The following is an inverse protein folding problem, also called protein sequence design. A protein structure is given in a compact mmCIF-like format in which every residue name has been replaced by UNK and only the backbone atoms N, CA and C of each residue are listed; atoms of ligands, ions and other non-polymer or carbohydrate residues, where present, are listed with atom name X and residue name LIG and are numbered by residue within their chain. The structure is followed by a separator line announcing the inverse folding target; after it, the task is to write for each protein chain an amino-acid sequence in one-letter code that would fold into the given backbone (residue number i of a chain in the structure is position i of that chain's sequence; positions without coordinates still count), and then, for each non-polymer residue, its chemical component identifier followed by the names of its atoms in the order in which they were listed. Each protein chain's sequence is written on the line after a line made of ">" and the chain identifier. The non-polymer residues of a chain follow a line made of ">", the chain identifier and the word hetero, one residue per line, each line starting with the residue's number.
data_IF_137104005247
#
_entry.id   IF_137104005247
#
_cell.length_a   1.000
_cell.length_b   1.000
_cell.length_c   1.000
_cell.angle_alpha   90.00
_cell.angle_beta   90.00
_cell.angle_gamma   90.00
#
_symmetry.space_group_name_H-M   'P 1'
#
loop_
_entity.id
_entity.type
_entity.pdbx_description
1 polymer ?
#
# COMPACT_ATOMS: atom_id res chain seq x y z
N UNK A 1 44.42 14.59 25.18
CA UNK A 1 43.86 15.36 24.54
C UNK A 1 43.82 14.31 22.95
N UNK A 2 45.74 14.35 22.53
CA UNK A 2 45.81 13.27 21.16
C UNK A 2 44.98 12.26 21.27
N UNK A 3 44.85 11.56 22.14
CA UNK A 3 43.95 9.52 22.40
C UNK A 3 42.51 10.19 21.83
N UNK A 4 41.96 11.38 22.33
CA UNK A 4 40.28 11.46 21.77
C UNK A 4 39.92 11.55 20.72
N UNK A 5 40.83 12.89 19.83
CA UNK A 5 40.38 13.35 18.33
C UNK A 5 41.20 11.72 17.72
N UNK A 6 42.31 10.72 18.10
CA UNK A 6 42.36 9.72 17.10
C UNK A 6 40.88 8.80 17.51
N UNK A 7 40.44 8.81 18.39
CA UNK A 7 39.24 7.63 18.95
C UNK A 7 38.13 8.47 18.18
N UNK A 8 37.57 9.60 18.12
CA UNK A 8 37.00 10.09 16.88
C UNK A 8 37.02 10.10 15.60
N UNK A 9 38.26 10.29 15.34
CA UNK A 9 38.63 9.83 13.88
C UNK A 9 38.55 8.33 13.16
N UNK A 10 38.79 7.51 14.36
CA UNK A 10 38.70 6.27 13.96
C UNK A 10 36.82 5.70 14.03
N UNK A 11 36.60 5.89 15.14
CA UNK A 11 34.90 6.36 14.91
C UNK A 11 34.13 6.54 13.44
N UNK A 12 34.78 7.72 13.22
CA UNK A 12 34.29 8.63 11.74
C UNK A 12 34.57 7.74 10.27
N UNK A 13 36.12 6.92 10.45
CA UNK A 13 36.40 6.24 9.23
C UNK A 13 36.10 5.04 8.88
N UNK A 14 35.11 4.66 9.77
CA UNK A 14 34.73 3.32 9.88
C UNK A 14 33.14 3.56 8.75
N UNK A 15 32.89 2.56 7.65
CA UNK A 15 31.96 3.03 6.89
C UNK A 15 30.62 2.76 7.40
N UNK A 16 29.67 3.73 7.14
CA UNK A 16 28.45 3.75 7.48
C UNK A 16 27.55 2.90 7.78
N UNK A 17 27.71 1.68 6.61
CA UNK A 17 27.45 0.35 6.12
C UNK A 17 28.18 -0.77 7.16
N UNK A 18 29.08 -0.95 8.23
CA UNK A 18 29.42 -1.56 9.22
C UNK A 18 28.92 -1.65 10.45
N UNK A 19 27.98 -0.17 10.61
CA UNK A 19 27.21 0.40 12.07
C UNK A 19 25.61 -0.03 11.75
N UNK A 20 25.26 0.00 11.04
CA UNK A 20 23.79 -0.12 11.07
C UNK A 20 23.37 -2.08 10.78
N UNK A 21 24.53 -2.79 10.95
CA UNK A 21 24.33 -4.31 10.37
C UNK A 21 23.90 -4.76 9.02
N UNK A 22 23.32 -5.84 8.79
CA UNK A 22 23.09 -5.96 7.37
C UNK A 22 21.40 -5.41 7.84
N UNK A 23 20.48 -4.72 6.88
CA UNK A 23 19.19 -4.55 7.12
C UNK A 23 18.48 -5.99 6.94
N UNK A 24 18.19 -6.38 8.18
CA UNK A 24 17.25 -7.29 7.72
C UNK A 24 15.75 -7.77 6.74
N UNK A 25 16.14 -7.97 6.04
CA UNK A 25 15.78 -7.46 4.64
C UNK A 25 14.10 -8.88 4.92
N UNK A 26 14.27 -9.89 5.61
CA UNK A 26 12.98 -10.54 6.42
C UNK A 26 11.96 -9.93 6.92
N UNK A 27 12.67 -8.83 8.42
CA UNK A 27 11.79 -7.87 9.05
C UNK A 27 10.82 -7.01 7.96
N UNK A 28 11.90 -6.46 7.06
CA UNK A 28 11.20 -5.12 6.57
C UNK A 28 10.12 -5.66 5.48
N UNK A 29 9.97 -6.45 4.65
CA UNK A 29 9.63 -7.81 4.10
C UNK A 29 8.23 -7.91 5.17
N UNK A 30 8.49 -8.61 6.31
CA UNK A 30 7.12 -8.64 6.88
C UNK A 30 6.78 -7.39 7.58
N UNK A 31 7.49 -6.01 7.55
CA UNK A 31 6.41 -5.24 8.05
C UNK A 31 5.96 -4.33 6.69
N UNK A 32 6.25 -4.24 5.45
CA UNK A 32 5.69 -4.07 4.35
C UNK A 32 4.37 -5.14 4.22
N UNK A 33 4.41 -6.64 4.85
CA UNK A 33 3.47 -7.52 4.51
C UNK A 33 2.51 -7.55 5.29
N UNK A 34 2.33 -6.74 6.53
CA UNK A 34 1.49 -6.35 7.49
C UNK A 34 1.12 -5.20 7.49
N UNK A 35 1.07 -4.23 6.47
CA UNK A 35 0.69 -3.06 6.20
C UNK A 35 -0.51 -3.21 5.19
N UNK A 36 -0.73 -4.43 4.55
CA UNK A 36 -2.04 -4.42 4.08
C UNK A 36 -2.99 -5.22 4.52
N UNK A 37 -2.87 -5.92 5.98
CA UNK A 37 -3.74 -6.62 6.57
C UNK A 37 -4.94 -5.53 7.45
N UNK A 38 -4.11 -4.69 8.05
CA UNK A 38 -4.54 -4.00 9.35
C UNK A 38 -5.87 -3.27 8.63
N UNK A 39 -5.67 -3.01 7.31
CA UNK A 39 -7.20 -1.93 6.67
C UNK A 39 -8.51 -2.76 6.43
N UNK A 40 -8.65 -4.00 6.70
CA UNK A 40 -9.90 -4.76 6.45
C UNK A 40 -11.14 -4.76 7.47
N UNK A 41 -10.31 -4.09 9.03
CA UNK A 41 -11.61 -4.50 9.78
C UNK A 41 -12.26 -3.59 10.24
N UNK A 42 -11.80 -2.41 9.39
CA UNK A 42 -12.69 -1.13 9.86
C UNK A 42 -14.06 -0.44 8.98
N UNK A 43 -13.73 -1.26 7.71
CA UNK A 43 -15.10 -0.90 6.62
C UNK A 43 -16.48 -2.22 7.19
N UNK A 44 -16.56 -3.33 7.84
CA UNK A 44 -17.33 -3.96 8.09
C UNK A 44 -18.48 -3.85 9.27
N UNK A 45 -18.85 -2.71 9.30
CA UNK A 45 -19.75 -3.04 10.38
C UNK A 45 -21.06 -2.01 10.59
N UNK A 46 -22.01 -2.39 9.57
CA UNK A 46 -23.16 -1.39 9.43
C UNK A 46 -24.15 -2.19 8.71
N UNK A 47 -24.41 -3.20 10.09
CA UNK A 47 -25.54 -4.11 10.14
C UNK A 47 -25.41 -5.39 10.50
N UNK A 48 -26.17 -6.01 11.37
CA UNK A 48 -27.22 -6.48 11.57
C UNK A 48 -27.11 -7.79 13.28
N UNK A 49 -28.06 -7.03 13.84
CA UNK A 49 -28.31 -7.47 14.95
C UNK A 49 -28.61 -8.91 15.57
N UNK A 50 -27.93 -9.74 15.77
CA UNK A 50 -28.07 -11.23 16.69
C UNK A 50 -28.38 -12.55 16.09
N UNK A 51 -27.30 -13.49 16.69
CA UNK A 51 -28.05 -14.63 17.35
C UNK A 51 -26.82 -15.26 17.76
N UNK A 52 -26.82 -15.49 19.13
CA UNK A 52 -25.57 -15.89 19.85
C UNK A 52 -25.61 -17.73 19.89
N UNK A 53 -23.95 -18.18 19.52
CA UNK A 53 -23.60 -19.48 20.06
C UNK A 53 -22.41 -19.13 20.55
N UNK A 54 -22.76 -19.40 21.93
CA UNK A 54 -21.49 -19.68 22.89
C UNK A 54 -20.80 -21.26 23.05
N UNK A 55 -19.20 -20.73 22.15
CA UNK A 55 -18.66 -22.44 22.17
C UNK A 55 -17.18 -21.40 22.92
N UNK A 56 -16.65 -21.97 24.10
CA UNK A 56 -15.50 -21.45 24.70
C UNK A 56 -14.69 -22.46 24.42
N UNK A 57 -13.80 -22.55 23.94
CA UNK A 57 -12.51 -23.35 23.70
C UNK A 57 -11.40 -22.45 24.58
N UNK A 58 -11.26 -23.64 25.75
CA UNK A 58 -10.22 -23.07 26.52
C UNK A 58 -8.87 -23.51 25.95
N UNK A 59 -7.50 -22.92 25.76
CA UNK A 59 -6.24 -23.95 25.47
C UNK A 59 -5.36 -22.50 26.50
N UNK A 60 -4.60 -23.61 27.46
CA UNK A 60 -4.25 -23.27 28.16
C UNK A 60 -2.30 -23.97 27.72
N UNK A 61 -1.45 -22.73 27.49
CA UNK A 61 -0.02 -23.29 27.35
C UNK A 61 0.98 -23.52 26.30
N UNK A 62 1.52 -22.82 25.94
CA UNK A 62 2.91 -22.41 26.45
C UNK A 62 3.66 -21.33 25.50
N UNK A 63 4.90 -21.00 26.59
CA UNK A 63 5.26 -19.59 26.28
C UNK A 63 6.88 -19.42 25.33
N UNK A 64 6.62 -18.60 24.72
CA UNK A 64 7.58 -18.25 23.54
C UNK A 64 6.85 -17.84 22.05
N UNK A 65 6.63 -16.87 21.81
CA UNK A 65 6.67 -15.78 20.88
C UNK A 65 6.23 -14.81 20.87
N UNK A 66 6.80 -14.12 20.38
CA UNK A 66 7.21 -12.63 20.95
C UNK A 66 5.77 -11.67 20.92
N UNK A 67 5.40 -10.74 22.10
CA UNK A 67 4.42 -10.47 22.06
C UNK A 67 4.43 -8.43 22.04
N UNK A 68 5.43 -8.18 21.28
CA UNK A 68 6.12 -7.02 21.97
C UNK A 68 5.50 -6.37 20.11
N UNK A 69 4.13 -6.07 19.65
CA UNK A 69 3.35 -5.50 18.90
C UNK A 69 2.45 -5.18 19.36
N UNK A 70 1.47 -3.78 19.16
CA UNK A 70 0.15 -3.55 19.55
C UNK A 70 -0.07 -4.34 18.51
N UNK A 71 -1.14 -5.42 18.93
CA UNK A 71 -2.02 -6.41 17.70
C UNK A 71 -2.80 -4.99 16.96
N UNK A 72 -2.77 -5.48 15.93
CA UNK A 72 -4.37 -4.43 14.60
C UNK A 72 -5.55 -4.04 15.50
N UNK A 73 -5.50 -4.91 16.62
CA UNK A 73 -6.76 -4.56 17.55
C UNK A 73 -6.71 -3.29 18.32
N UNK A 74 -5.48 -2.32 18.57
CA UNK A 74 -5.46 -0.99 19.10
C UNK A 74 -6.64 -0.22 17.87
N UNK A 75 -6.40 -0.08 16.62
CA UNK A 75 -7.06 0.77 15.89
C UNK A 75 -8.27 0.11 15.72
N UNK A 76 -8.73 -0.91 15.78
CA UNK A 76 -9.67 -1.79 15.48
C UNK A 76 -10.92 -1.11 16.61
N UNK A 77 -10.24 -1.03 18.02
CA UNK A 77 -10.99 -0.73 19.17
C UNK A 77 -10.68 0.59 19.93
N UNK A 78 -10.24 1.36 18.46
CA UNK A 78 -10.39 2.86 19.08
C UNK A 78 -11.57 3.16 19.00
N UNK A 79 -12.71 4.06 19.71
CA UNK A 79 -13.83 4.19 19.75
C UNK A 79 -14.30 5.43 19.41
N UNK A 80 -13.31 6.26 19.01
CA UNK A 80 -13.40 7.04 18.05
C UNK A 80 -13.31 6.96 16.13
N UNK A 81 -12.98 5.35 16.05
CA UNK A 81 -13.23 4.82 14.82
C UNK A 81 -14.20 5.18 13.65
N UNK A 82 -15.57 5.56 13.83
CA UNK A 82 -16.71 6.12 13.51
C UNK A 82 -16.60 7.58 12.85
N UNK A 83 -15.94 8.38 13.56
CA UNK A 83 -16.01 9.72 13.53
C UNK A 83 -14.25 10.47 13.31
N UNK A 84 -14.61 11.59 13.07
CA UNK A 84 -13.12 12.22 12.83
C UNK A 84 -12.85 12.76 13.85
N UNK A 85 -11.65 12.49 14.16
CA UNK A 85 -10.65 12.65 15.41
C UNK A 85 -10.71 14.68 15.16
N UNK A 86 -10.63 15.28 16.21
CA UNK A 86 -10.19 16.46 16.13
C UNK A 86 -9.41 17.29 15.27
N UNK A 87 -8.49 16.89 15.24
CA UNK A 87 -6.94 16.68 14.03
C UNK A 87 -7.78 16.98 12.68
N UNK A 88 -8.00 15.61 12.69
CA UNK A 88 -9.02 15.38 11.59
C UNK A 88 -10.09 16.24 10.66
N UNK A 89 -11.06 17.14 11.97
CA UNK A 89 -11.88 17.93 11.58
C UNK A 89 -11.49 19.52 11.38
N UNK A 90 -10.32 19.78 12.23
CA UNK A 90 -9.63 21.15 11.72
C UNK A 90 -8.67 21.01 10.38
N UNK A 91 -8.44 19.67 10.06
CA UNK A 91 -7.92 19.91 8.58
C UNK A 91 -8.92 19.89 7.60
N UNK A 92 -10.08 19.25 7.51
CA UNK A 92 -10.87 19.84 7.05
C UNK A 92 -11.78 21.18 6.99
N UNK A 93 -11.69 21.94 7.89
CA UNK A 93 -12.45 22.97 8.19
C UNK A 93 -10.88 24.19 7.64
N UNK A 94 -9.72 23.65 7.93
CA UNK A 94 -8.81 25.03 7.53
C UNK A 94 -7.91 24.74 6.66
N UNK A 95 -7.53 23.34 5.65
CA UNK A 95 -6.70 23.30 4.78
C UNK A 95 -7.66 23.47 3.38
N UNK A 96 -7.33 24.49 2.20
CA UNK A 96 -8.07 24.90 0.99
C UNK A 96 -8.14 23.37 0.41
N UNK A 97 -9.30 22.73 -0.34
CA UNK A 97 -9.54 21.67 -0.46
C UNK A 97 -9.34 20.31 -0.07
N UNK A 98 -9.36 20.05 1.14
CA UNK A 98 -9.37 19.07 2.33
C UNK A 98 -11.01 18.42 1.98
N UNK A 99 -11.19 17.50 1.74
CA UNK A 99 -12.57 16.39 1.46
C UNK A 99 -12.82 15.69 2.81
N UNK A 100 -13.51 15.28 3.07
CA UNK A 100 -13.73 14.67 4.23
C UNK A 100 -14.71 13.15 3.25
N UNK A 101 -14.32 11.95 3.18
CA UNK A 101 -14.03 10.66 2.19
C UNK A 101 -14.73 9.54 2.72
N UNK A 102 -15.10 9.51 4.37
CA UNK A 102 -16.00 8.62 5.28
C UNK A 102 -15.58 9.53 6.38
N UNK A 103 -16.87 8.67 7.67
CA UNK A 103 -17.25 9.36 8.90
C UNK A 103 -15.69 9.83 9.48
N UNK A 104 -14.73 9.02 9.38
CA UNK A 104 -13.52 8.75 10.08
C UNK A 104 -12.09 9.53 9.32
N UNK A 105 -12.58 9.65 7.40
CA UNK A 105 -11.40 10.21 7.05
C UNK A 105 -11.57 11.44 6.60
N UNK A 106 -10.45 11.83 6.21
CA UNK A 106 -10.34 13.45 5.60
C UNK A 106 -9.18 12.87 4.67
N UNK A 107 -9.30 13.70 3.10
CA UNK A 107 -8.33 13.70 2.35
C UNK A 107 -7.85 14.82 2.31
N UNK A 108 -6.45 15.29 2.47
CA UNK A 108 -6.01 16.75 2.39
C UNK A 108 -5.20 16.97 0.94
N UNK A 109 -4.99 17.72 0.22
CA UNK A 109 -4.49 17.76 -1.28
C UNK A 109 -2.61 17.71 -0.70
N UNK A 110 -2.14 16.96 -1.50
CA UNK A 110 -0.14 17.09 -1.36
C UNK A 110 -0.18 18.63 -1.68
N UNK A 111 1.15 19.00 -0.62
CA UNK A 111 1.91 20.15 -0.84
C UNK A 111 2.24 20.51 -2.16
N UNK A 112 2.46 20.06 -2.96
CA UNK A 112 3.19 19.98 -4.42
C UNK A 112 4.44 19.67 -4.33
N UNK A 113 5.22 19.29 -3.44
CA UNK A 113 6.41 18.99 -3.08
C UNK A 113 6.39 17.47 -3.01
N UNK A 114 7.93 16.95 -3.50
CA UNK A 114 8.57 15.21 -3.04
C UNK A 114 7.87 14.91 -1.86
N UNK A 115 7.66 13.90 -0.96
CA UNK A 115 7.77 13.99 0.55
C UNK A 115 9.28 13.61 1.04
N UNK A 116 9.41 13.86 1.75
CA UNK A 116 10.83 14.25 2.72
C UNK A 116 11.97 14.00 2.34
N UNK A 117 13.15 14.46 2.74
CA UNK A 117 14.60 13.79 2.70
C UNK A 117 14.67 12.10 3.31
N UNK A 118 14.78 11.37 2.55
CA UNK A 118 15.04 9.95 3.09
C UNK A 118 14.06 8.77 2.14
N UNK A 119 13.45 9.30 0.87
CA UNK A 119 12.57 8.51 0.25
C UNK A 119 13.45 8.38 -1.45
N UNK A 120 12.35 7.64 -2.08
CA UNK A 120 12.79 6.78 -3.07
C UNK A 120 12.86 7.78 -4.39
N UNK A 121 14.09 7.74 -5.35
CA UNK A 121 14.41 8.58 -6.23
C UNK A 121 13.51 8.67 -7.25
N UNK A 122 13.28 9.88 -7.43
CA UNK A 122 12.14 10.27 -8.69
C UNK A 122 12.34 9.61 -9.78
N UNK A 123 11.69 8.91 -10.39
CA UNK A 123 12.24 7.41 -11.36
C UNK A 123 12.15 8.59 -12.86
N UNK A 124 13.81 8.55 -13.71
CA UNK A 124 13.72 9.11 -15.28
C UNK A 124 12.36 7.92 -15.84
N UNK A 125 13.00 8.72 -16.91
CA UNK A 125 11.92 8.16 -18.02
C UNK A 125 12.74 6.69 -18.75
N UNK A 126 14.21 6.84 -18.13
CA UNK A 126 15.01 5.73 -18.67
C UNK A 126 14.12 4.28 -18.00
N UNK A 127 13.79 4.36 -17.26
CA UNK A 127 13.15 3.52 -15.87
C UNK A 127 12.29 2.83 -16.52
N UNK A 128 11.41 3.39 -17.75
CA UNK A 128 10.24 2.21 -18.18
C UNK A 128 10.69 2.34 -19.62
N UNK A 129 10.09 1.02 -20.03
CA UNK A 129 9.59 0.58 -21.53
C UNK A 129 8.36 0.57 -22.23
N UNK A 130 8.05 2.14 -22.45
CA UNK A 130 7.06 2.58 -23.29
C UNK A 130 6.18 3.78 -22.10
N UNK A 131 4.85 3.79 -22.80
CA UNK A 131 4.13 4.85 -21.96
C UNK A 131 3.36 4.37 -20.27
N UNK A 132 3.85 4.72 -19.40
CA UNK A 132 3.10 3.95 -18.60
C UNK A 132 1.21 4.21 -18.42
N UNK A 133 0.44 3.90 -18.22
CA UNK A 133 -1.01 3.59 -17.85
C UNK A 133 -1.50 4.50 -16.85
N UNK A 134 -2.17 5.26 -17.21
CA UNK A 134 -3.16 6.44 -15.90
C UNK A 134 -4.41 5.46 -15.55
N UNK A 135 -4.83 4.79 -14.21
CA UNK A 135 -5.72 4.35 -13.84
C UNK A 135 -6.77 4.63 -13.32
N UNK A 136 -6.73 6.08 -13.56
CA UNK A 136 -7.51 7.03 -12.67
C UNK A 136 -8.12 6.68 -11.41
N UNK A 137 -7.38 6.25 -10.53
CA UNK A 137 -7.21 6.52 -9.05
C UNK A 137 -5.66 7.11 -8.40
N UNK A 138 -5.75 7.50 -6.85
CA UNK A 138 -4.93 8.54 -6.44
C UNK A 138 -4.08 7.49 -5.53
N UNK A 139 -2.97 7.86 -5.40
CA UNK A 139 -2.13 7.24 -4.05
C UNK A 139 -2.32 8.29 -3.01
N UNK A 140 -2.46 8.00 -1.66
CA UNK A 140 -2.55 8.30 -0.40
C UNK A 140 -1.46 7.86 0.73
N UNK A 141 -0.90 8.72 1.26
CA UNK A 141 -0.01 8.59 2.42
C UNK A 141 -0.58 9.75 3.75
N UNK A 142 0.24 9.66 4.56
CA UNK A 142 0.51 10.75 5.73
C UNK A 142 1.24 11.64 5.35
N UNK A 143 0.53 12.51 6.64
CA UNK A 143 1.30 14.02 6.83
C UNK A 143 2.61 13.69 6.62
N UNK A 144 3.88 13.18 7.82
CA UNK A 144 5.02 12.94 8.22
C UNK A 144 5.62 12.58 7.20
N UNK A 145 4.82 12.05 6.26
CA UNK A 145 5.50 11.36 5.21
C UNK A 145 6.44 12.53 4.25
N UNK A 146 5.76 13.66 4.09
CA UNK A 146 6.48 15.17 3.79
C UNK A 146 7.65 15.72 4.75
N UNK A 147 8.01 16.82 4.11
CA UNK A 147 8.81 17.50 5.09
C UNK A 147 8.11 18.74 6.12
N UNK A 148 8.77 18.75 7.34
CA UNK A 148 7.39 19.65 8.37
C UNK A 148 7.02 21.01 8.01
N UNK A 149 7.36 21.38 6.84
CA UNK A 149 7.36 22.57 6.31
C UNK A 149 6.47 22.65 5.64
N UNK A 150 6.01 21.80 4.91
CA UNK A 150 5.20 21.45 3.51
C UNK A 150 3.87 21.76 3.98
N UNK A 151 4.00 21.64 5.52
CA UNK A 151 2.22 21.64 6.02
C UNK A 151 1.96 22.57 7.34
N UNK A 152 0.95 23.08 7.95
CA UNK A 152 1.06 23.92 8.98
C UNK A 152 1.60 23.30 10.64
N UNK A 153 2.19 23.77 10.49
CA UNK A 153 2.88 23.19 11.93
C UNK A 153 1.97 22.74 12.94
N UNK A 154 0.73 22.72 13.20
CA UNK A 154 -0.62 22.26 14.17
C UNK A 154 -0.03 20.95 13.20
N UNK A 155 -0.45 20.69 12.03
CA UNK A 155 -0.72 19.22 11.59
C UNK A 155 0.19 18.83 11.49
N UNK A 156 1.27 18.76 11.10
CA UNK A 156 2.40 18.12 11.24
C UNK A 156 3.01 17.57 12.15
N UNK A 157 2.95 18.13 13.26
CA UNK A 157 3.31 18.41 14.96
C UNK A 157 2.20 17.04 15.51
N UNK A 158 0.61 17.92 15.53
CA UNK A 158 0.13 17.32 15.63
C UNK A 158 -0.06 15.65 15.07
N UNK A 159 0.19 15.50 13.78
CA UNK A 159 -0.06 14.00 13.35
C UNK A 159 1.20 13.28 14.02
N UNK A 160 2.79 13.81 14.33
CA UNK A 160 3.63 13.36 14.69
C UNK A 160 2.97 13.34 16.44
N UNK A 161 2.87 13.79 17.17
CA UNK A 161 2.46 13.59 18.11
C UNK A 161 1.63 12.11 18.35
N UNK A 162 0.84 11.69 17.74
CA UNK A 162 -0.03 11.04 17.58
C UNK A 162 0.46 9.67 17.71
N UNK A 163 1.58 10.05 16.21
CA UNK A 163 1.92 8.77 15.96
C UNK A 163 2.96 7.97 16.85
N UNK A 164 4.04 9.02 17.37
CA UNK A 164 5.11 8.99 18.70
C UNK A 164 4.55 8.97 19.66
N UNK A 165 2.82 9.26 20.21
CA UNK A 165 2.35 9.05 21.58
C UNK A 165 1.10 8.07 21.60
N UNK A 166 0.52 8.01 20.65
CA UNK A 166 -1.00 7.14 20.84
C UNK A 166 -0.79 6.36 19.84
N UNK A 167 0.19 5.81 18.65
CA UNK A 167 -0.17 4.61 18.15
C UNK A 167 1.32 3.94 18.31
N UNK A 168 2.65 4.83 18.68
CA UNK A 168 3.85 4.16 19.02
C UNK A 168 3.75 2.91 19.81
N UNK A 169 4.34 1.56 19.55
CA UNK A 169 4.71 0.66 19.96
C UNK A 169 5.36 1.26 21.80
N UNK A 170 5.88 -0.26 22.64
CA UNK A 170 6.48 0.06 23.82
C UNK A 170 8.18 0.75 23.49
N UNK A 171 8.27 0.53 22.58
CA UNK A 171 9.94 1.11 21.85
C UNK A 171 9.78 2.44 21.13
N UNK A 172 8.46 3.15 21.27
CA UNK A 172 8.05 4.34 20.65
C UNK A 172 8.50 4.80 19.63
N UNK A 173 8.53 3.47 18.84
CA UNK A 173 8.53 3.98 17.19
C UNK A 173 7.07 3.66 16.70
N UNK A 174 6.59 4.10 15.18
CA UNK A 174 5.55 4.51 14.36
C UNK A 174 6.16 4.63 12.96
N UNK A 175 5.37 3.74 12.23
CA UNK A 175 5.68 4.21 10.95
C UNK A 175 5.63 5.99 10.56
N UNK A 176 6.40 6.46 9.88
CA UNK A 176 6.26 7.91 9.45
C UNK A 176 5.02 7.64 8.06
N UNK A 177 4.49 8.32 8.20
CA UNK A 177 3.38 8.71 7.10
C UNK A 177 2.26 7.86 7.04
N UNK A 178 1.82 7.46 8.33
CA UNK A 178 0.47 6.44 8.71
C UNK A 178 -0.35 7.34 8.07
N UNK A 179 -1.70 6.61 7.74
CA UNK A 179 -3.01 7.35 7.23
C UNK A 179 -4.11 6.69 8.42
N UNK A 180 -3.90 5.97 9.58
CA UNK A 180 -4.54 5.49 10.61
C UNK A 180 -5.14 6.31 11.57
N UNK A 181 -4.49 7.62 11.37
CA UNK A 181 -5.67 9.18 12.75
C UNK A 181 -6.57 9.64 11.67
N UNK A 182 -6.66 9.44 10.75
CA UNK A 182 -8.19 9.65 9.40
C UNK A 182 -7.40 10.68 8.84
N UNK A 183 -6.73 10.99 8.55
CA UNK A 183 -6.03 12.02 7.48
C UNK A 183 -5.34 11.33 7.13
N UNK A 184 -5.53 11.50 5.30
CA UNK A 184 -4.86 11.26 4.47
C UNK A 184 -4.14 12.29 3.44
N UNK A 185 -3.21 12.76 2.99
CA UNK A 185 -2.64 13.37 2.04
C UNK A 185 -2.32 12.38 0.46
N UNK A 186 -3.27 13.22 -0.33
CA UNK A 186 -3.50 13.14 -1.51
C UNK A 186 -1.65 12.97 -2.27
N UNK A 187 -1.31 12.30 -2.93
CA UNK A 187 0.20 11.65 -3.25
C UNK A 187 0.76 12.07 -4.46
N UNK A 188 -1.20 11.81 -5.29
CA UNK A 188 -0.66 12.27 -6.92
C UNK A 188 -1.81 10.94 -7.54
N UNK A 189 -1.65 11.11 -8.84
CA UNK A 189 -2.50 10.20 -9.29
C UNK A 189 -1.07 8.78 -9.85
N UNK A 190 -2.02 7.22 -9.41
CA UNK A 190 -1.48 5.95 -10.11
C UNK A 190 -1.44 5.47 -11.30
N UNK A 191 -0.38 4.80 -11.70
CA UNK A 191 0.19 4.69 -13.33
C UNK A 191 0.38 3.20 -12.87
N UNK A 192 0.15 2.63 -13.71
CA UNK A 192 0.44 1.32 -14.07
C UNK A 192 1.79 1.58 -15.01
N UNK A 193 3.25 0.82 -14.65
CA UNK A 193 4.08 0.90 -15.53
C UNK A 193 4.83 -0.37 -15.72
N UNK A 194 5.40 -0.89 -16.77
CA UNK A 194 6.26 -1.77 -17.30
C UNK A 194 8.03 -1.36 -16.72
N UNK A 195 7.97 -1.68 -15.77
CA UNK A 195 9.77 -1.48 -15.16
C UNK A 195 10.65 -1.85 -16.01
N UNK A 196 12.13 -1.35 -16.61
CA UNK A 196 12.57 -2.51 -17.10
C UNK A 196 14.25 -2.79 -15.92
N UNK A 197 14.32 -4.02 -15.96
CA UNK A 197 15.12 -4.17 -15.80
C UNK A 197 16.51 -3.90 -14.71
N UNK A 198 16.26 -3.76 -13.31
CA UNK A 198 17.48 -2.30 -13.20
C UNK A 198 18.11 -3.30 -11.32
N UNK A 199 19.92 -2.44 -11.86
CA UNK A 199 20.47 -2.88 -10.70
C UNK A 199 20.37 -1.82 -9.86
N UNK A 200 19.97 -1.77 -8.75
CA UNK A 200 19.19 -0.70 -7.73
C UNK A 200 20.35 0.07 -6.88
N UNK A 201 21.77 -1.23 -6.69
CA UNK A 201 23.09 -0.66 -6.07
C UNK A 201 23.86 0.11 -7.14
N UNK A 202 23.83 -0.41 -8.45
CA UNK A 202 24.45 0.43 -9.92
C UNK A 202 23.84 1.38 -10.37
N UNK A 203 22.48 1.60 -9.77
CA UNK A 203 21.62 2.45 -10.60
C UNK A 203 22.20 2.39 -11.59
N UNK A 204 21.76 1.71 -12.55
CA UNK A 204 21.83 1.36 -13.75
C UNK A 204 21.03 0.22 -14.39
N UNK A 205 20.67 0.44 -15.71
CA UNK A 205 19.52 -0.90 -16.71
C UNK A 205 20.86 -2.25 -16.40
N UNK A 206 19.67 -3.20 -16.38
CA UNK A 206 20.61 -4.13 -16.86
C UNK A 206 19.67 -5.01 -17.78
N UNK A 207 20.06 -6.49 -18.48
CA UNK A 207 19.49 -6.87 -19.45
C UNK A 207 18.38 -7.78 -18.67
N UNK A 208 17.11 -7.88 -19.24
CA UNK A 208 16.35 -8.84 -18.86
C UNK A 208 14.49 -8.45 -18.96
N UNK A 209 13.33 -8.96 -19.19
CA UNK A 209 12.11 -8.44 -19.52
C UNK A 209 11.74 -7.45 -18.79
N UNK A 210 10.81 -6.69 -18.71
CA UNK A 210 10.34 -5.50 -17.57
C UNK A 210 9.45 -6.25 -16.72
N UNK A 211 9.55 -5.75 -15.30
CA UNK A 211 8.56 -5.86 -14.58
C UNK A 211 7.33 -4.94 -14.27
N UNK A 212 6.24 -5.40 -14.10
CA UNK A 212 5.26 -4.24 -13.94
C UNK A 212 4.84 -3.84 -12.51
N UNK A 213 5.05 -2.48 -12.53
CA UNK A 213 4.61 -2.09 -11.15
C UNK A 213 3.90 -1.03 -10.97
N UNK A 214 3.37 -0.75 -9.79
CA UNK A 214 2.50 0.28 -9.67
C UNK A 214 3.48 1.67 -9.35
N UNK A 215 3.30 2.94 -9.95
CA UNK A 215 3.99 4.21 -9.70
C UNK A 215 3.06 5.34 -9.53
N UNK A 216 3.51 6.19 -8.99
CA UNK A 216 2.82 7.73 -8.48
C UNK A 216 3.07 8.50 -9.26
N UNK A 217 2.46 9.57 -9.57
CA UNK A 217 2.99 10.44 -10.49
C UNK A 217 1.84 11.55 -9.70
N UNK A 218 2.96 13.30 -8.89
CA UNK A 218 2.65 13.74 -8.48
C UNK A 218 2.37 15.14 -9.33
N UNK A 219 2.62 15.17 -10.26
CA UNK A 219 2.50 16.05 -11.78
C UNK A 219 4.14 16.50 -11.59
N UNK A 220 4.91 16.43 -10.49
CA UNK A 220 6.54 17.12 -11.19
C UNK A 220 7.17 15.47 -10.99
N UNK A 221 7.42 14.66 -10.67
CA UNK A 221 7.67 13.58 -10.61
C UNK A 221 7.18 11.94 -10.35
N UNK A 222 7.76 11.28 -10.72
CA UNK A 222 7.24 9.76 -10.45
C UNK A 222 8.14 8.93 -9.65
N UNK A 223 7.41 8.51 -8.50
CA UNK A 223 7.78 7.42 -7.84
C UNK A 223 7.74 5.89 -8.08
N UNK A 224 8.10 5.01 -7.65
CA UNK A 224 8.19 3.92 -7.44
C UNK A 224 7.16 3.54 -6.02
N UNK A 225 5.61 2.80 -6.46
CA UNK A 225 5.39 2.36 -5.03
C UNK A 225 5.90 0.80 -4.55
N UNK A 226 5.23 -0.35 -5.80
CA UNK A 226 5.68 -1.94 -5.21
C UNK A 226 5.35 -2.15 -6.99
N UNK A 227 6.24 -3.46 -6.70
CA UNK A 227 5.96 -3.95 -8.02
C UNK A 227 5.47 -5.65 -7.68
N UNK A 228 4.88 -5.63 -8.91
CA UNK A 228 3.87 -7.46 -8.91
C UNK A 228 5.43 -8.43 -9.17
N UNK A 229 5.39 -9.34 -8.27
CA UNK A 229 6.16 -10.06 -8.03
C UNK A 229 6.23 -11.02 -9.12
N UNK A 230 7.54 -11.00 -10.41
CA UNK A 230 7.51 -11.55 -11.78
C UNK A 230 7.70 -13.09 -11.60
N UNK A 231 8.11 -13.44 -10.55
CA UNK A 231 8.44 -14.70 -10.87
C UNK A 231 7.34 -15.63 -10.97
N UNK A 232 6.33 -15.61 -10.23
CA UNK A 232 4.93 -16.61 -10.49
C UNK A 232 3.82 -15.99 -11.63
N UNK A 233 3.10 -14.67 -11.22
CA UNK A 233 2.09 -14.54 -12.47
C UNK A 233 2.54 -14.79 -13.72
N UNK A 234 4.07 -14.97 -14.15
CA UNK A 234 3.99 -15.08 -15.98
C UNK A 234 4.91 -16.38 -16.23
N UNK A 235 4.67 -17.78 -14.91
CA UNK A 235 5.06 -18.78 -15.36
C UNK A 235 3.54 -19.40 -15.87
N UNK A 236 4.12 -20.34 -16.99
CA UNK A 236 2.58 -21.26 -17.29
C UNK A 236 2.05 -22.00 -16.27
N UNK A 237 0.50 -21.11 -16.01
CA UNK A 237 0.11 -22.38 -14.98
C UNK A 237 -0.33 -22.40 -13.60
N UNK A 238 0.22 -20.41 -13.61
CA UNK A 238 0.09 -19.98 -12.07
C UNK A 238 -1.37 -19.46 -12.23
N UNK A 239 -1.63 -19.12 -11.06
CA UNK A 239 -3.22 -18.75 -10.55
C UNK A 239 -2.80 -17.07 -10.67
N UNK A 240 -3.79 -16.28 -11.17
CA UNK A 240 -4.03 -14.91 -11.05
C UNK A 240 -3.61 -14.18 -9.50
N UNK A 241 -2.36 -13.12 -9.79
CA UNK A 241 -2.19 -12.59 -8.33
C UNK A 241 -2.86 -11.18 -8.52
N UNK A 242 -3.31 -10.93 -7.27
CA UNK A 242 -4.36 -9.61 -6.60
C UNK A 242 -3.59 -8.97 -6.52
N UNK A 243 -3.46 -7.80 -6.48
CA UNK A 243 -2.75 -6.52 -5.63
C UNK A 243 -3.83 -5.61 -5.45
N UNK A 244 -3.98 -4.63 -4.25
CA UNK A 244 -5.23 -3.43 -3.81
C UNK A 244 -4.06 -1.98 -3.68
N UNK A 245 -4.75 -1.35 -3.65
CA UNK A 245 -4.58 0.41 -2.98
C UNK A 245 -5.91 0.28 -2.92
N UNK A 246 -5.92 1.33 -1.56
CA UNK A 246 -7.55 1.98 -1.24
C UNK A 246 -7.51 3.15 -2.26
N UNK A 247 -8.56 3.44 -2.62
CA UNK A 247 -8.65 4.62 -3.27
C UNK A 247 -9.93 5.65 -3.00
N UNK A 248 -9.80 6.86 -3.03
CA UNK A 248 -10.69 8.04 -2.59
C UNK A 248 -11.02 8.75 -3.61
N UNK A 249 -10.79 9.18 -4.64
CA UNK A 249 -11.03 9.93 -6.23
C UNK A 249 -12.03 10.02 -6.27
N UNK A 250 -13.28 9.39 -6.01
CA UNK A 250 -14.60 9.00 -6.41
C UNK A 250 -14.99 9.94 -5.49
N UNK A 251 -14.56 10.40 -4.14
CA UNK A 251 -15.39 10.81 -3.01
C UNK A 251 -15.82 10.21 -2.16
N UNK A 252 -15.28 8.70 -2.52
CA UNK A 252 -15.77 7.62 -1.42
C UNK A 252 -15.01 6.50 -1.16
N UNK A 253 -14.87 5.40 -0.32
CA UNK A 253 -13.73 4.47 0.10
C UNK A 253 -14.29 3.78 -1.30
N UNK A 254 -13.25 3.60 -2.04
CA UNK A 254 -13.28 2.17 -2.90
C UNK A 254 -11.98 1.43 -3.11
N UNK A 255 -11.36 0.20 -3.51
CA UNK A 255 -10.25 -0.02 -3.82
C UNK A 255 -9.98 0.13 -5.15
N UNK A 256 -8.83 0.40 -5.07
CA UNK A 256 -7.97 0.13 -6.89
C UNK A 256 -7.61 -1.89 -6.30
N UNK A 257 -8.70 -2.04 -7.68
CA UNK A 257 -7.35 -3.57 -7.69
C UNK A 257 -6.44 -3.96 -8.82
N UNK A 258 -5.71 -4.64 -9.08
CA UNK A 258 -5.13 -4.75 -10.25
C UNK A 258 -4.68 -6.48 -10.23
N UNK A 259 -4.47 -6.78 -11.40
CA UNK A 259 -4.35 -8.28 -11.31
C UNK A 259 -3.24 -8.89 -12.59
N UNK A 260 -2.59 -9.60 -12.89
CA UNK A 260 -2.57 -10.07 -14.14
C UNK A 260 -2.46 -11.27 -14.37
N UNK A 261 -2.53 -12.08 -16.16
CA UNK A 261 -3.12 -13.09 -16.24
C UNK A 261 -2.05 -13.41 -17.53
N UNK A 262 -1.21 -14.88 -17.65
CA UNK A 262 -0.30 -15.39 -18.46
C UNK A 262 -0.85 -15.34 -19.78
N UNK A 263 -0.24 -14.64 -20.57
CA UNK A 263 -0.82 -14.91 -21.98
C UNK A 263 -1.75 -13.75 -22.59
N UNK A 264 -2.62 -13.76 -23.62
CA UNK A 264 -3.18 -12.98 -24.01
C UNK A 264 -4.17 -12.83 -24.64
N UNK A 265 -5.09 -14.07 -23.98
CA UNK A 265 -6.37 -15.16 -24.36
C UNK A 265 -7.16 -14.43 -23.57
N UNK A 266 -7.08 -13.44 -22.42
CA UNK A 266 -8.26 -12.73 -21.31
C UNK A 266 -8.60 -11.58 -22.58
N UNK A 267 -9.63 -11.58 -22.47
CA UNK A 267 -10.33 -10.73 -23.41
C UNK A 267 -11.39 -9.62 -22.61
N UNK A 268 -12.01 -10.30 -21.54
CA UNK A 268 -12.30 -9.49 -19.92
C UNK A 268 -12.13 -10.10 -18.84
N UNK A 269 -12.86 -8.99 -17.78
CA UNK A 269 -12.49 -9.08 -16.84
C UNK A 269 -13.78 -8.98 -16.16
N UNK A 270 -14.43 -9.02 -15.19
CA UNK A 270 -15.08 -9.57 -14.08
C UNK A 270 -14.34 -9.34 -12.31
N UNK A 271 -14.47 -7.83 -11.65
CA UNK A 271 -14.41 -8.18 -10.37
C UNK A 271 -16.08 -8.40 -9.73
N UNK A 272 -16.19 -8.95 -8.91
CA UNK A 272 -17.27 -9.75 -8.49
C UNK A 272 -17.28 -9.20 -6.76
N UNK A 273 -17.77 -8.45 -6.07
CA UNK A 273 -18.17 -7.63 -4.72
C UNK A 273 -18.58 -9.30 -3.89
N UNK A 274 -18.65 -9.39 -2.73
CA UNK A 274 -19.45 -10.16 -1.54
C UNK A 274 -20.57 -9.75 -1.55
N UNK A 275 -21.12 -8.70 -2.00
CA UNK A 275 -22.99 -8.41 -1.97
C UNK A 275 -23.00 -9.05 -3.23
N UNK A 276 -22.47 -9.59 -4.10
CA UNK A 276 -22.63 -9.61 -5.50
C UNK A 276 -22.40 -8.67 -6.95
N UNK A 277 -22.16 -7.61 -6.58
CA UNK A 277 -22.03 -6.10 -7.63
C UNK A 277 -21.02 -6.78 -8.01
N UNK A 278 -20.92 -6.42 -9.27
CA UNK A 278 -19.82 -6.60 -10.37
C UNK A 278 -19.56 -5.41 -11.03
N UNK A 279 -18.02 -4.94 -11.41
CA UNK A 279 -17.57 -3.98 -11.99
C UNK A 279 -16.65 -4.94 -13.24
N UNK A 280 -16.89 -3.68 -14.31
CA UNK A 280 -15.82 -4.51 -15.45
C UNK A 280 -14.38 -3.76 -15.28
N UNK A 281 -13.70 -4.58 -15.47
CA UNK A 281 -11.94 -4.03 -15.59
C UNK A 281 -11.41 -3.64 -16.60
N UNK A 282 -10.67 -2.49 -16.70
CA UNK A 282 -9.69 -2.40 -17.85
C UNK A 282 -8.73 -3.78 -18.29
N UNK A 283 -8.94 -3.73 -19.21
CA UNK A 283 -8.01 -4.97 -19.91
C UNK A 283 -6.71 -4.26 -20.68
N UNK A 284 -5.56 -4.84 -20.34
CA UNK A 284 -4.04 -4.77 -21.23
C UNK A 284 -3.90 -5.45 -21.59
N UNK A 285 -4.01 -6.58 -23.11
CA UNK A 285 -3.03 -7.24 -23.37
C UNK A 285 -2.02 -6.97 -24.03
N UNK A 286 -0.77 -7.61 -23.85
CA UNK A 286 0.47 -7.37 -24.45
C UNK A 286 1.09 -6.22 -25.02
N UNK A 287 0.04 -5.11 -24.46
CA UNK A 287 0.36 -3.61 -24.64
C UNK A 287 1.45 -2.88 -23.46
N UNK A 288 1.41 -3.38 -22.90
CA UNK A 288 1.71 -2.83 -21.26
C UNK A 288 2.87 -3.60 -20.82
N UNK A 289 2.63 -4.99 -20.81
CA UNK A 289 3.85 -6.15 -20.39
C UNK A 289 3.82 -7.27 -21.50
N UNK A 290 4.70 -7.04 -22.55
CA UNK A 290 4.76 -8.19 -23.55
C UNK A 290 4.43 -9.52 -23.66
N UNK A 291 3.36 -9.78 -24.12
CA UNK A 291 3.20 -11.34 -23.87
C UNK A 291 2.10 -11.58 -22.56
N UNK A 292 1.69 -10.43 -21.99
CA UNK A 292 0.61 -11.20 -20.96
C UNK A 292 -0.29 -9.87 -20.81
N UNK A 293 -1.29 -10.37 -20.38
CA UNK A 293 -2.19 -9.42 -19.88
C UNK A 293 -2.76 -9.34 -18.58
N UNK A 294 -2.25 -7.45 -18.37
CA UNK A 294 -2.85 -6.85 -17.05
C UNK A 294 -4.24 -6.29 -16.83
N UNK A 295 -5.12 -6.07 -15.77
CA UNK A 295 -6.30 -5.59 -15.34
C UNK A 295 -6.70 -5.12 -14.69
N UNK A 296 -7.51 -4.51 -14.20
CA UNK A 296 -7.72 -3.09 -12.94
C UNK A 296 -8.85 -2.64 -13.08
N UNK A 297 -9.67 -2.07 -11.86
CA UNK A 297 -10.66 -1.57 -11.69
C UNK A 297 -10.79 -1.01 -10.12
N UNK A 298 -11.44 0.17 -10.03
CA UNK A 298 -11.68 0.66 -8.98
C UNK A 298 -12.64 -0.29 -8.51
N UNK A 299 -12.69 -1.03 -7.05
CA UNK A 299 -14.24 -1.67 -6.81
C UNK A 299 -14.67 -0.70 -5.47
N UNK A 300 -16.04 -1.04 -5.08
CA UNK A 300 -16.75 -1.03 -4.27
C UNK A 300 -16.74 -1.41 -3.20
N UNK A 301 -16.78 -1.55 -2.20
CA UNK A 301 -16.47 -2.61 -1.16
C UNK A 301 -15.72 -3.75 -0.90
N UNK A 302 -15.99 -5.22 -0.28
CA UNK A 302 -15.18 -6.12 -0.35
C UNK A 302 -15.22 -6.82 -1.31
N UNK A 303 -14.11 -7.09 -2.07
CA UNK A 303 -14.03 -8.27 -3.43
C UNK A 303 -14.00 -9.41 -3.00
N UNK A 304 -14.56 -10.49 -3.46
CA UNK A 304 -14.84 -11.65 -3.15
C UNK A 304 -14.31 -12.32 -4.79
N UNK A 305 -14.23 -12.23 -5.45
CA UNK A 305 -13.74 -12.81 -6.97
C UNK A 305 -13.10 -12.07 -7.73
N UNK A 306 -12.32 -12.70 -8.56
CA UNK A 306 -12.34 -11.96 -10.13
C UNK A 306 -12.47 -13.04 -11.60
N UNK A 307 -12.99 -12.69 -12.22
CA UNK A 307 -13.62 -13.85 -13.50
C UNK A 307 -12.70 -13.38 -14.56
N UNK A 308 -12.04 -14.07 -15.17
CA UNK A 308 -11.60 -13.74 -16.35
C UNK A 308 -12.19 -14.89 -17.91
N UNK A 309 -12.11 -13.66 -18.76
CA UNK A 309 -13.32 -14.50 -19.88
C UNK A 309 -12.01 -14.11 -20.98
N UNK A 310 -12.42 -15.43 -21.93
CA UNK A 310 -11.75 -15.55 -23.29
C UNK A 310 -12.61 -14.23 -24.25
N UNK A 311 -12.44 -14.18 -25.79
CA UNK A 311 -13.08 -13.62 -26.69
C UNK A 311 -14.29 -14.07 -27.23
N UNK A 312 -14.61 -15.12 -26.80
CA UNK A 312 -15.78 -16.08 -27.14
C UNK A 312 -16.58 -15.86 -25.61
N UNK A 313 -16.23 -15.72 -24.46
CA UNK A 313 -17.28 -15.09 -23.31
C UNK A 313 -16.94 -16.15 -22.46
N UNK A 314 -15.93 -17.69 -23.04
CA UNK A 314 -15.59 -18.44 -22.21
C UNK A 314 -14.90 -18.01 -20.56
N UNK A 315 -15.16 -18.99 -19.75
CA UNK A 315 -14.41 -18.65 -18.38
C UNK A 315 -13.21 -18.99 -18.27
N UNK A 316 -11.98 -18.08 -18.50
CA UNK A 316 -10.63 -18.83 -18.42
C UNK A 316 -10.33 -19.11 -16.85
N UNK A 317 -10.53 -18.39 -16.11
CA UNK A 317 -10.15 -18.59 -14.61
C UNK A 317 -11.50 -18.00 -13.55
N UNK A 318 -12.03 -18.34 -12.76
CA UNK A 318 -12.69 -17.89 -11.87
C UNK A 318 -11.95 -17.29 -10.00
N UNK A 319 -11.56 -16.76 -9.90
CA UNK A 319 -10.61 -16.75 -8.55
C UNK A 319 -10.55 -15.89 -7.78
N UNK A 320 -11.16 -16.97 -6.57
CA UNK A 320 -11.50 -16.58 -5.51
C UNK A 320 -10.63 -15.45 -4.03
N UNK A 321 -11.21 -14.20 -4.22
CA UNK A 321 -9.65 -13.69 -3.12
C UNK A 321 -10.35 -14.16 -1.95
N UNK A 322 -9.41 -14.49 -1.11
CA UNK A 322 -9.12 -14.89 0.15
C UNK A 322 -8.49 -14.39 1.32
N UNK A 323 -9.08 -14.44 2.54
CA UNK A 323 -8.66 -13.28 3.56
C UNK A 323 -7.57 -13.93 3.83
N UNK A 324 -6.41 -13.12 3.43
CA UNK A 324 -4.92 -13.03 4.46
C UNK A 324 -4.61 -13.78 5.69
N UNK A 325 -4.76 -15.49 5.35
CA UNK A 325 -4.58 -16.11 7.14
C UNK A 325 -3.32 -16.20 7.15
N UNK A 326 -2.48 -15.52 8.36
CA UNK A 326 -0.91 -16.00 8.44
C UNK A 326 -1.04 -17.63 8.69
N UNK A 327 0.19 -17.84 7.75
CA UNK A 327 1.38 -17.53 7.77
C UNK A 327 1.16 -17.67 6.14
N UNK A 328 0.63 -17.43 5.19
CA UNK A 328 0.65 -17.27 3.60
C UNK A 328 0.42 -16.22 3.54
N UNK A 329 1.83 -15.66 2.47
CA UNK A 329 2.12 -14.62 1.81
C UNK A 329 0.88 -14.27 0.90
N UNK A 330 0.12 -13.31 0.67
CA UNK A 330 -0.58 -12.23 -0.07
C UNK A 330 -0.29 -11.28 -1.25
N UNK A 331 0.70 -11.90 -1.77
CA UNK A 331 0.17 -12.09 -2.68
C UNK A 331 -0.69 -13.10 -3.43
N UNK A 332 -2.04 -12.86 -3.40
CA UNK A 332 -3.12 -13.22 -3.51
C UNK A 332 -3.14 -14.14 -4.32
N UNK A 333 -2.94 -15.59 -4.03
CA UNK A 333 -2.86 -16.82 -4.62
C UNK A 333 -4.45 -17.43 -4.68
#
# INVERSE_FOLDING_TARGET
>A
MTNEIEHLEQSLATPRSELLGRPDLDTIHALGRRRRTGRRLAVGLGGALAVAVLTAAVVNGMPGADQDRPADDQVANDAQADQLRPIAQRALDEIPGAVQVSPSQVVVPGPGTAPGPGEEQALGPERFVGDPITMGSHYYTGVTRYAADSFPDWLYRGVEEIEQGELAGEDGSYPVGSTEMGILVDGGSVELACMRAWDWNADKPVDGPCDPALIADDGAHRYYMWGMGTDDFLKPGSQLEMFSSDNYSTGSPTTLWVGGADGTDVARVEYVATDGTRTDAQVSSDALVPGETMFWADVTGTLAKVVTYDAAGKVIEDHPIRPCDSPTDCEVR
#
